data_IF_003637962213
#
_entry.id   IF_003637962213
#
_cell.length_a   1.000
_cell.length_b   1.000
_cell.length_c   1.000
_cell.angle_alpha   90.00
_cell.angle_beta   90.00
_cell.angle_gamma   90.00
#
_symmetry.space_group_name_H-M   'P 1'
#
loop_
_entity.id
_entity.type
_entity.pdbx_description
1 polymer ?
#
# COMPACT_ATOMS: atom_id res chain seq x y z
N UNK A 1 27.48 24.63 46.77
CA UNK A 1 27.73 24.70 44.90
C UNK A 1 27.79 23.03 44.84
N UNK A 2 28.19 22.01 44.96
CA UNK A 2 27.64 20.57 45.12
C UNK A 2 26.74 20.35 44.19
N UNK A 3 25.36 20.97 44.86
CA UNK A 3 24.15 20.53 44.72
C UNK A 3 23.52 20.90 43.42
N UNK A 4 23.96 22.08 43.31
CA UNK A 4 23.71 22.56 41.62
C UNK A 4 24.46 22.01 40.61
N UNK A 5 25.48 21.62 40.78
CA UNK A 5 26.49 20.61 39.81
C UNK A 5 26.01 19.50 39.49
N UNK A 6 25.64 18.76 40.92
CA UNK A 6 24.90 17.48 40.47
C UNK A 6 23.25 17.56 39.55
N UNK A 7 22.39 18.37 39.87
CA UNK A 7 21.34 18.34 39.14
C UNK A 7 21.62 19.16 37.88
N UNK A 8 22.33 19.53 37.45
CA UNK A 8 22.93 20.13 36.15
C UNK A 8 23.23 18.84 35.36
N UNK A 9 24.36 17.77 35.95
CA UNK A 9 24.48 16.81 35.40
C UNK A 9 23.45 16.05 35.25
N UNK A 10 22.71 15.45 36.05
CA UNK A 10 21.68 14.44 35.82
C UNK A 10 20.72 15.08 34.84
N UNK A 11 20.29 16.40 34.45
CA UNK A 11 19.70 17.02 33.23
C UNK A 11 19.82 16.96 32.41
N UNK A 12 21.45 17.08 32.00
CA UNK A 12 22.06 16.54 31.12
C UNK A 12 22.45 15.29 29.99
N UNK A 13 22.45 14.44 31.44
CA UNK A 13 22.35 12.98 31.40
C UNK A 13 20.84 12.32 30.58
N UNK A 14 19.55 12.89 31.09
CA UNK A 14 18.22 12.89 30.96
C UNK A 14 18.00 13.46 29.79
N UNK A 15 18.41 14.45 29.29
CA UNK A 15 18.39 15.39 28.20
C UNK A 15 18.88 14.09 26.81
N UNK A 16 19.75 14.16 27.53
CA UNK A 16 20.78 13.03 26.29
C UNK A 16 20.01 11.38 26.26
N UNK A 17 20.00 11.07 26.82
CA UNK A 17 18.83 9.70 26.90
C UNK A 17 17.61 10.04 26.23
N UNK A 18 16.84 11.09 26.22
CA UNK A 18 15.38 11.47 26.05
C UNK A 18 16.12 11.47 24.59
N UNK A 19 16.96 12.17 24.06
CA UNK A 19 17.23 12.04 22.75
C UNK A 19 17.64 11.20 21.85
N UNK A 20 18.45 10.32 22.21
CA UNK A 20 18.52 9.17 21.48
C UNK A 20 17.19 8.25 21.91
N UNK A 21 16.29 8.12 22.74
CA UNK A 21 15.02 7.41 22.69
C UNK A 21 14.09 8.31 21.30
N UNK A 22 14.09 9.40 21.74
CA UNK A 22 13.54 9.70 20.76
C UNK A 22 14.02 9.53 19.21
N UNK A 23 15.11 9.29 19.05
CA UNK A 23 15.95 9.39 17.31
C UNK A 23 15.55 8.17 16.94
N UNK A 24 15.80 6.68 18.26
CA UNK A 24 15.45 5.51 17.70
C UNK A 24 13.88 5.60 17.04
N UNK A 25 13.00 6.19 18.27
CA UNK A 25 11.25 5.93 17.88
C UNK A 25 11.04 6.41 16.41
N UNK A 26 11.64 7.41 16.22
CA UNK A 26 11.66 7.81 14.56
C UNK A 26 12.08 7.43 13.93
N UNK A 27 13.34 6.96 13.91
CA UNK A 27 13.74 5.98 13.07
C UNK A 27 12.84 4.83 13.30
N UNK A 28 12.50 4.14 13.91
CA UNK A 28 11.75 2.47 13.81
C UNK A 28 10.34 2.81 13.16
N UNK A 29 9.69 4.35 13.55
CA UNK A 29 8.50 4.39 12.74
C UNK A 29 9.01 4.84 11.33
N UNK A 30 10.25 5.95 10.71
CA UNK A 30 10.04 5.87 9.34
C UNK A 30 10.45 4.31 8.63
N UNK A 31 11.30 2.99 9.06
CA UNK A 31 11.66 2.15 8.84
C UNK A 31 10.20 1.21 8.72
N UNK A 32 9.34 1.31 9.24
CA UNK A 32 7.95 0.78 9.80
C UNK A 32 7.54 0.78 8.39
N UNK A 33 7.21 2.65 8.39
CA UNK A 33 6.36 3.08 6.93
C UNK A 33 7.14 2.38 5.72
N UNK A 34 8.43 2.68 5.70
CA UNK A 34 8.76 2.54 4.34
C UNK A 34 8.41 0.84 3.66
N UNK A 35 8.88 0.13 5.05
CA UNK A 35 9.02 -1.31 5.00
C UNK A 35 7.32 -1.72 4.22
N UNK A 36 6.53 -1.55 5.06
CA UNK A 36 4.83 -1.58 4.66
C UNK A 36 4.49 -0.91 3.50
N UNK A 37 5.21 0.50 3.11
CA UNK A 37 4.54 0.56 1.65
C UNK A 37 5.38 -0.16 0.50
N UNK A 38 6.66 -0.67 0.65
CA UNK A 38 7.32 -1.16 -0.40
C UNK A 38 6.66 -2.96 -0.63
N UNK A 39 6.28 -3.20 0.76
CA UNK A 39 5.29 -4.57 0.41
C UNK A 39 4.02 -4.46 -0.22
N UNK A 40 3.52 -3.50 -0.41
CA UNK A 40 2.02 -3.08 -1.27
C UNK A 40 2.35 -2.69 -2.39
N UNK A 41 3.63 -1.97 -2.41
CA UNK A 41 4.34 -1.41 -3.81
C UNK A 41 4.09 -2.83 -4.64
N UNK A 42 5.32 -3.66 -4.24
CA UNK A 42 5.92 -5.28 -4.94
C UNK A 42 4.07 -5.92 -5.07
N UNK A 43 3.36 -6.01 -4.14
CA UNK A 43 1.95 -6.79 -4.22
C UNK A 43 1.35 -5.98 -5.55
N UNK A 44 0.89 -4.42 -5.53
CA UNK A 44 0.37 -3.84 -6.51
C UNK A 44 1.09 -4.42 -8.00
N UNK A 45 2.55 -4.44 -8.32
CA UNK A 45 3.16 -4.21 -9.43
C UNK A 45 2.96 -5.75 -9.96
N UNK A 46 2.28 -6.79 -9.33
CA UNK A 46 2.32 -7.92 -9.35
C UNK A 46 1.71 -8.28 -9.99
N UNK A 47 0.70 -7.95 -9.19
CA UNK A 47 -1.56 -8.06 -9.37
C UNK A 47 -1.28 -7.29 -10.75
N UNK A 48 -0.43 -6.23 -10.96
CA UNK A 48 -1.03 -5.47 -12.39
C UNK A 48 -0.05 -5.97 -13.87
N UNK A 49 0.86 -7.06 -13.45
CA UNK A 49 1.64 -8.16 -14.59
C UNK A 49 0.20 -9.13 -14.70
N UNK A 50 -0.33 -9.40 -13.77
CA UNK A 50 -1.41 -10.49 -13.68
C UNK A 50 -2.80 -9.71 -14.88
N UNK A 51 -3.22 -8.60 -14.58
CA UNK A 51 -4.06 -8.29 -15.18
C UNK A 51 -4.30 -7.70 -16.52
N UNK A 52 -2.73 -7.15 -16.54
CA UNK A 52 -2.17 -6.86 -18.05
C UNK A 52 -1.88 -7.90 -19.04
N UNK A 53 -1.68 -9.32 -18.58
CA UNK A 53 -1.99 -10.57 -19.44
C UNK A 53 -3.31 -10.78 -19.82
N UNK A 54 -3.75 -10.42 -19.75
CA UNK A 54 -5.71 -10.88 -19.45
C UNK A 54 -5.82 -12.33 -19.08
N UNK A 55 -4.67 -12.61 -18.27
CA UNK A 55 -5.46 -13.84 -17.48
C UNK A 55 -6.57 -13.95 -16.72
N UNK A 56 -7.15 -14.93 -17.17
CA UNK A 56 -8.57 -15.35 -16.06
C UNK A 56 -7.42 -15.35 -14.58
N UNK A 57 -7.65 -15.12 -13.82
CA UNK A 57 -7.12 -15.30 -12.48
C UNK A 57 -8.40 -16.66 -12.16
N UNK A 58 -8.11 -18.09 -12.25
CA UNK A 58 -8.69 -18.89 -12.25
C UNK A 58 -8.33 -19.77 -10.95
N UNK A 59 -8.61 -19.84 -9.64
CA UNK A 59 -8.41 -20.37 -8.56
C UNK A 59 -8.09 -22.12 -8.91
N UNK A 60 -7.52 -22.65 -9.55
CA UNK A 60 -7.06 -24.20 -9.91
C UNK A 60 -7.10 -24.60 -10.94
N UNK A 61 -6.66 -23.63 -11.80
CA UNK A 61 -6.12 -24.58 -13.34
C UNK A 61 -4.55 -23.78 -13.61
N UNK A 62 -3.83 -24.21 -13.86
CA UNK A 62 -2.93 -23.52 -14.02
C UNK A 62 -2.21 -21.89 -13.83
N UNK A 63 -1.54 -21.96 -12.05
CA UNK A 63 -1.12 -21.01 -12.38
C UNK A 63 -0.16 -20.53 -13.38
N UNK A 64 -0.01 -19.30 -13.71
CA UNK A 64 1.32 -19.11 -14.77
C UNK A 64 2.47 -19.49 -14.12
N UNK A 65 3.85 -20.24 -14.62
CA UNK A 65 4.63 -20.48 -14.43
C UNK A 65 5.85 -19.44 -13.73
N UNK A 66 5.10 -18.71 -12.78
CA UNK A 66 6.30 -18.09 -11.89
C UNK A 66 6.86 -19.13 -10.49
N UNK A 67 7.97 -19.33 -10.96
CA UNK A 67 8.43 -19.96 -10.41
C UNK A 67 8.87 -19.41 -8.86
N UNK A 68 8.47 -17.86 -8.53
CA UNK A 68 8.93 -17.52 -7.58
C UNK A 68 7.43 -16.96 -6.79
N UNK A 69 6.58 -18.00 -6.70
CA UNK A 69 4.81 -17.28 -5.69
C UNK A 69 5.53 -18.45 -4.59
N UNK A 70 7.16 -19.09 -4.28
CA UNK A 70 7.18 -19.61 -3.09
C UNK A 70 7.05 -19.25 -1.90
N UNK A 71 7.34 -17.59 -1.90
CA UNK A 71 7.23 -17.03 -1.07
C UNK A 71 5.73 -15.92 -0.42
N UNK A 72 5.15 -16.38 -1.44
CA UNK A 72 3.65 -16.37 -1.06
C UNK A 72 2.74 -17.76 -0.74
N UNK A 73 2.04 -17.82 0.66
CA UNK A 73 1.41 -18.67 0.65
C UNK A 73 0.55 -18.57 0.06
N UNK A 74 0.02 -19.95 -0.56
CA UNK A 74 -1.48 -20.22 -1.79
C UNK A 74 -2.70 -19.10 -0.80
N UNK A 75 -2.89 -19.02 0.48
CA UNK A 75 -3.48 -18.40 1.59
C UNK A 75 -3.83 -16.82 1.46
N UNK A 76 -2.15 -16.57 0.92
CA UNK A 76 -2.35 -14.97 0.55
C UNK A 76 -3.06 -14.51 -0.52
N UNK A 77 -3.27 -15.06 -1.59
CA UNK A 77 -4.67 -14.67 -2.81
C UNK A 77 -5.76 -14.82 -2.64
N UNK A 78 -6.28 -15.65 -1.20
CA UNK A 78 -7.55 -15.03 -0.43
C UNK A 78 -7.99 -14.17 0.40
N UNK A 79 -6.97 -13.68 0.95
CA UNK A 79 -6.79 -12.26 2.26
C UNK A 79 -6.64 -11.04 1.19
N UNK A 80 -6.08 -10.84 -0.18
CA UNK A 80 -5.76 -9.42 -1.09
C UNK A 80 -7.32 -9.17 -1.24
N UNK A 81 -7.71 -7.90 -1.40
CA UNK A 81 -9.00 -7.45 -1.36
C UNK A 81 -8.17 -6.18 -2.40
N UNK A 82 -8.51 -5.94 -3.46
CA UNK A 82 -8.21 -5.19 -4.70
C UNK A 82 -9.30 -5.09 -5.46
N UNK A 83 -9.31 -4.08 -6.39
CA UNK A 83 -10.29 -4.18 -7.53
C UNK A 83 -9.23 -3.44 -8.70
N UNK A 84 -9.62 -3.16 -10.10
CA UNK A 84 -9.10 -2.65 -11.09
C UNK A 84 -9.95 -2.34 -11.80
N UNK A 85 -10.00 -0.74 -12.19
CA UNK A 85 -10.74 0.03 -13.47
C UNK A 85 -10.03 0.32 -14.64
N UNK A 86 -10.45 -0.21 -15.89
CA UNK A 86 -9.57 -0.09 -16.61
C UNK A 86 -10.49 1.02 -18.04
N UNK A 87 -9.14 1.64 -18.38
CA UNK A 87 -9.84 2.67 -18.95
C UNK A 87 -9.09 2.95 -20.75
N UNK A 88 -9.93 3.22 -21.59
CA UNK A 88 -9.62 3.09 -23.28
C UNK A 88 -8.80 4.45 -23.47
N UNK A 89 -8.06 4.41 -24.43
CA UNK A 89 -7.16 5.71 -24.98
C UNK A 89 -8.06 6.98 -24.79
N UNK A 90 -9.89 6.86 -24.75
CA UNK A 90 -10.05 8.23 -25.28
C UNK A 90 -10.65 8.84 -23.49
N UNK A 91 -10.26 7.57 -22.47
CA UNK A 91 -10.57 8.17 -21.06
C UNK A 91 -11.90 7.23 -20.75
N UNK A 92 -12.69 6.83 -21.74
CA UNK A 92 -13.81 5.85 -21.24
C UNK A 92 -13.46 5.19 -20.34
N UNK A 93 -14.48 4.64 -19.64
CA UNK A 93 -14.08 3.13 -18.43
C UNK A 93 -14.47 1.85 -19.33
N UNK A 94 -13.54 0.91 -19.63
CA UNK A 94 -13.70 -0.09 -20.28
C UNK A 94 -14.53 -1.39 -19.09
N UNK A 95 -13.96 -1.57 -18.31
CA UNK A 95 -14.25 -2.21 -17.09
C UNK A 95 -13.62 -2.74 -15.74
N UNK A 96 -14.73 -2.73 -14.98
CA UNK A 96 -14.86 -2.51 -13.42
C UNK A 96 -14.47 -3.94 -13.30
N UNK A 97 -13.06 -4.15 -12.64
CA UNK A 97 -13.13 -5.92 -12.42
C UNK A 97 -13.10 -5.48 -10.68
N UNK A 98 -14.45 -6.37 -9.88
CA UNK A 98 -14.16 -6.30 -8.48
C UNK A 98 -14.54 -7.54 -7.39
N UNK A 99 -13.79 -8.87 -8.46
CA UNK A 99 -14.19 -9.66 -7.76
C UNK A 99 -13.47 -10.23 -6.39
N UNK A 100 -12.76 -9.73 -5.93
CA UNK A 100 -12.04 -9.78 -5.11
C UNK A 100 -12.23 -9.31 -3.69
N UNK A 101 -13.29 -8.09 -4.19
CA UNK A 101 -13.63 -7.35 -3.34
C UNK A 101 -14.95 -6.97 -3.47
N UNK A 102 -16.05 -7.19 -2.01
CA UNK A 102 -17.08 -6.89 -1.88
C UNK A 102 -18.07 -5.47 -1.54
N UNK A 103 -17.23 -5.09 -0.81
CA UNK A 103 -16.98 -3.57 -0.06
C UNK A 103 -17.11 -2.68 -1.05
N UNK A 104 -16.73 -2.73 -2.14
CA UNK A 104 -17.12 -1.54 -3.15
C UNK A 104 -17.89 -1.08 -4.03
N UNK A 105 -18.81 -0.39 -4.13
CA UNK A 105 -19.82 -0.64 -5.74
C UNK A 105 -18.96 0.19 -6.88
N UNK A 106 -19.53 -0.27 -8.14
CA UNK A 106 -18.82 0.32 -9.19
C UNK A 106 -18.92 1.38 -9.42
N UNK A 107 -19.78 2.05 -9.08
CA UNK A 107 -19.60 4.08 -8.93
C UNK A 107 -18.75 4.66 -8.22
N UNK A 108 -18.29 3.62 -7.08
CA UNK A 108 -17.39 4.08 -5.93
C UNK A 108 -15.91 4.08 -6.61
N UNK A 109 -15.51 2.90 -7.15
CA UNK A 109 -14.29 2.61 -7.92
C UNK A 109 -13.90 3.20 -8.66
N UNK A 110 -14.98 3.44 -9.81
CA UNK A 110 -15.24 4.62 -11.11
C UNK A 110 -14.26 6.12 -10.51
N UNK A 111 -15.32 6.56 -9.39
CA UNK A 111 -15.02 7.39 -8.78
C UNK A 111 -13.81 7.86 -7.97
N UNK A 112 -12.98 6.92 -7.47
CA UNK A 112 -11.93 7.00 -6.90
C UNK A 112 -10.92 6.86 -8.19
N UNK A 113 -10.82 5.82 -8.84
CA UNK A 113 -10.26 6.07 -10.16
C UNK A 113 -9.76 7.32 -10.78
N UNK A 114 -11.26 7.89 -10.93
CA UNK A 114 -11.31 9.46 -11.77
C UNK A 114 -10.52 10.30 -10.77
N UNK A 115 -10.22 10.26 -9.61
CA UNK A 115 -9.73 11.16 -8.64
C UNK A 115 -8.11 10.78 -8.22
N UNK A 116 -7.50 9.49 -8.85
CA UNK A 116 -6.47 9.27 -9.00
C UNK A 116 -5.85 9.98 -10.17
N UNK A 117 -6.53 9.57 -11.42
CA UNK A 117 -6.26 9.99 -13.04
C UNK A 117 -5.97 11.45 -13.06
N UNK A 118 -6.68 12.01 -11.99
CA UNK A 118 -6.72 13.89 -12.03
C UNK A 118 -5.80 14.55 -11.13
N UNK A 119 -5.14 13.46 -10.64
CA UNK A 119 -3.80 13.56 -9.57
C UNK A 119 -2.24 13.69 -10.59
N UNK A 120 -2.26 12.91 -11.59
CA UNK A 120 -1.56 12.75 -11.96
C UNK A 120 -0.44 11.95 -11.54
N UNK A 121 -0.80 11.45 -10.75
CA UNK A 121 0.27 10.54 -9.53
C UNK A 121 0.17 8.90 -10.11
N UNK A 122 1.50 8.13 -9.98
CA UNK A 122 1.13 7.01 -10.80
C UNK A 122 0.91 5.94 -9.95
N UNK A 123 1.41 6.00 -8.61
CA UNK A 123 1.14 5.50 -7.19
C UNK A 123 0.84 6.06 -5.69
N UNK A 124 0.14 5.81 -4.72
CA UNK A 124 -0.06 6.96 -3.87
C UNK A 124 -1.41 6.14 -2.87
N UNK A 125 -2.12 6.61 -2.45
CA UNK A 125 -3.31 6.01 -1.12
C UNK A 125 -4.72 7.18 -1.62
N UNK A 126 -5.84 6.58 -2.09
CA UNK A 126 -7.08 7.04 -2.27
C UNK A 126 -7.90 6.57 -1.39
N UNK A 127 -8.54 6.91 -0.29
CA UNK A 127 -9.88 6.52 0.56
C UNK A 127 -9.66 5.46 1.03
N UNK A 128 -8.29 4.87 1.59
CA UNK A 128 -7.86 3.89 2.25
C UNK A 128 -7.61 3.12 1.07
N UNK A 129 -6.54 2.90 -0.01
CA UNK A 129 -6.50 1.94 -0.65
C UNK A 129 -5.27 2.38 -1.69
N UNK A 130 -4.09 2.03 -1.39
CA UNK A 130 -3.25 1.76 -2.01
C UNK A 130 -3.27 1.58 -3.59
N UNK A 131 -2.50 2.66 -4.09
CA UNK A 131 -3.22 2.09 -5.82
C UNK A 131 -2.06 2.33 -6.80
N UNK A 132 -1.77 1.65 -7.85
CA UNK A 132 -1.02 2.00 -8.83
C UNK A 132 -1.55 1.89 -10.30
N UNK A 133 -1.40 3.46 -10.99
CA UNK A 133 -1.73 3.24 -12.41
C UNK A 133 -0.80 2.56 -13.14
N UNK A 134 -0.93 1.93 -14.06
CA UNK A 134 0.10 1.58 -15.27
C UNK A 134 -0.87 2.13 -16.66
N UNK A 135 0.08 2.06 -18.01
CA UNK A 135 -0.82 2.29 -19.25
C UNK A 135 0.36 1.74 -20.13
N UNK A 136 -0.25 0.60 -20.44
CA UNK A 136 0.03 -0.44 -21.61
C UNK A 136 -1.05 -0.78 -22.48
N UNK A 137 -0.33 -0.82 -23.82
CA UNK A 137 -0.94 -1.22 -25.19
C UNK A 137 -2.39 -0.17 -25.60
N UNK A 138 -2.19 0.82 -24.89
CA UNK A 138 -3.45 2.03 -25.20
C UNK A 138 -4.31 2.16 -24.33
N UNK A 139 -4.49 1.08 -23.32
CA UNK A 139 -5.18 1.06 -22.05
C UNK A 139 -4.41 1.53 -21.04
N UNK A 140 -5.20 2.42 -20.29
CA UNK A 140 -4.74 2.56 -18.91
C UNK A 140 -5.52 2.02 -17.55
N UNK A 141 -4.80 1.01 -17.00
CA UNK A 141 -5.27 0.29 -16.03
C UNK A 141 -4.96 0.71 -14.22
N UNK A 142 -5.79 1.06 -13.49
CA UNK A 142 -6.19 1.50 -12.28
C UNK A 142 -6.34 0.78 -11.25
N UNK A 143 -5.34 -0.19 -10.49
CA UNK A 143 -5.48 -1.07 -9.38
C UNK A 143 -5.17 -0.50 -8.14
N UNK A 144 -6.27 -1.31 -7.23
CA UNK A 144 -6.54 -0.50 -5.74
C UNK A 144 -6.25 -1.79 -5.01
N UNK A 145 -5.30 -1.55 -4.04
CA UNK A 145 -5.78 -2.71 -3.37
C UNK A 145 -5.55 -2.40 -1.46
N UNK A 146 -6.60 -2.93 -0.68
CA UNK A 146 -6.96 -2.78 0.34
C UNK A 146 -6.00 -1.99 1.30
N UNK A 147 -5.71 -1.03 1.95
CA UNK A 147 -4.81 -0.82 2.90
C UNK A 147 -5.49 -0.32 4.35
N UNK A 148 -6.95 -0.41 4.37
CA UNK A 148 -7.15 -0.26 5.55
C UNK A 148 -6.89 -0.34 7.11
N UNK A 149 -6.53 -1.82 7.04
CA UNK A 149 -5.62 -2.75 7.82
C UNK A 149 -4.29 -2.25 8.50
N UNK A 150 -3.30 -1.94 7.37
CA UNK A 150 -2.10 -1.49 7.35
C UNK A 150 -2.08 -0.09 8.24
N UNK A 151 -3.09 1.04 7.43
CA UNK A 151 -3.31 2.15 7.69
C UNK A 151 -3.45 2.64 9.40
N UNK A 152 -4.82 1.72 9.41
CA UNK A 152 -4.99 1.38 11.07
C UNK A 152 -3.59 1.02 12.25
N UNK A 153 -3.32 0.15 11.35
CA UNK A 153 -2.07 -0.28 12.64
C UNK A 153 -1.40 0.62 12.55
N UNK A 154 -0.71 1.73 11.83
CA UNK A 154 0.24 2.77 11.70
C UNK A 154 -0.18 3.87 12.33
N UNK A 155 -1.18 3.81 12.83
CA UNK A 155 -2.03 4.89 13.22
C UNK A 155 -2.21 4.64 14.66
N UNK A 156 -2.71 3.64 15.06
CA UNK A 156 -2.49 2.86 16.89
C UNK A 156 -1.34 2.99 17.07
N UNK A 157 -0.03 2.88 16.16
CA UNK A 157 1.83 2.64 16.73
C UNK A 157 1.79 4.65 16.72
N UNK A 158 0.79 5.59 16.25
CA UNK A 158 1.56 6.99 16.56
C UNK A 158 0.72 7.55 17.74
N UNK A 159 0.34 6.61 18.48
CA UNK A 159 -0.90 7.41 19.69
C UNK A 159 -0.42 6.31 20.85
N UNK A 160 0.53 5.86 20.96
CA UNK A 160 1.55 5.07 22.06
C UNK A 160 2.48 6.17 22.24
#
# INVERSE_FOLDING_TARGET
MLKKMRWRFIGAAMAAFTSVVLILLCFVNLWNYHSVTNQQDEALTRLMEVENQQMPFSPGRGAPPFDDWSHFSPEVQYSLRFFSVHYDTDGTVLRVNQDYIASISESDAEAYADAVLKSGKMHGYESGYRYLVDTAEGETVVLFLNSEREIQTMRSLLWI
#
